data_IF_564636497340
#
_entry.id   IF_564636497340
#
_cell.length_a   1.000
_cell.length_b   1.000
_cell.length_c   1.000
_cell.angle_alpha   90.00
_cell.angle_beta   90.00
_cell.angle_gamma   90.00
#
_symmetry.space_group_name_H-M   'P 1'
#
loop_
_entity.id
_entity.type
_entity.pdbx_description
1 polymer ?
#
# COMPACT_ATOMS: atom_id res chain seq x y z
N UNK A 1 11.60 18.79 30.43
CA UNK A 1 12.67 18.72 29.33
C UNK A 1 12.23 18.73 28.13
N UNK A 2 12.17 19.66 26.94
CA UNK A 2 11.75 19.83 26.00
C UNK A 2 12.12 18.55 25.04
N UNK A 3 11.32 17.39 24.50
CA UNK A 3 11.53 16.50 23.73
C UNK A 3 11.62 17.25 22.02
N UNK A 4 12.98 16.49 21.81
CA UNK A 4 12.51 17.02 20.52
C UNK A 4 11.89 15.81 19.32
N UNK A 5 11.42 16.98 18.52
CA UNK A 5 10.64 16.27 17.63
C UNK A 5 10.87 14.70 16.52
N UNK A 6 12.47 14.75 16.53
CA UNK A 6 13.56 14.07 16.06
C UNK A 6 13.10 12.70 16.90
N UNK A 7 13.53 12.92 18.44
CA UNK A 7 13.43 12.16 19.77
C UNK A 7 11.99 11.18 19.33
N UNK A 8 11.17 11.68 19.44
CA UNK A 8 9.37 11.74 19.20
C UNK A 8 9.63 10.90 17.50
N UNK A 9 9.91 11.26 16.50
CA UNK A 9 9.96 10.11 15.57
C UNK A 9 10.78 8.61 15.66
N UNK A 10 11.55 9.30 16.44
CA UNK A 10 12.73 8.01 16.53
C UNK A 10 12.11 6.46 17.51
N UNK A 11 11.57 7.30 18.61
CA UNK A 11 10.99 6.54 19.87
C UNK A 11 9.49 6.13 19.01
N UNK A 12 9.23 6.30 18.03
CA UNK A 12 7.75 5.89 17.91
C UNK A 12 7.66 5.18 16.81
N UNK A 13 9.04 4.98 15.89
CA UNK A 13 9.34 4.19 14.59
C UNK A 13 9.99 2.76 15.38
N UNK A 14 10.99 2.80 16.97
CA UNK A 14 11.28 1.68 17.40
C UNK A 14 10.41 1.19 18.01
N UNK A 15 8.96 1.41 18.48
CA UNK A 15 8.00 0.92 19.48
C UNK A 15 7.70 -0.05 18.13
N UNK A 16 7.47 -1.24 18.32
CA UNK A 16 7.04 -2.56 17.70
C UNK A 16 5.39 -2.28 17.59
N UNK A 17 4.77 -2.24 18.56
CA UNK A 17 3.17 -1.54 19.15
C UNK A 17 2.67 -0.47 18.54
N UNK A 18 3.49 0.53 18.23
CA UNK A 18 3.26 1.54 17.55
C UNK A 18 2.76 1.85 15.89
N UNK A 19 1.87 2.23 15.73
CA UNK A 19 1.14 2.28 14.41
C UNK A 19 2.14 2.00 13.29
N UNK A 20 3.28 2.99 13.77
CA UNK A 20 4.83 3.19 12.33
C UNK A 20 5.13 1.12 11.74
N UNK A 21 5.18 1.03 13.25
CA UNK A 21 5.56 -0.25 12.58
C UNK A 21 4.47 -1.11 12.34
N UNK A 22 3.39 -1.47 13.00
CA UNK A 22 2.48 -2.57 12.96
C UNK A 22 1.82 -2.00 11.19
N UNK A 23 1.64 -0.89 11.01
CA UNK A 23 1.57 -0.47 9.40
C UNK A 23 2.43 -0.22 8.74
N UNK A 24 3.31 0.16 9.18
CA UNK A 24 4.47 0.35 7.74
C UNK A 24 5.33 -0.18 7.83
N UNK A 25 6.22 -0.92 8.76
CA UNK A 25 7.20 -1.78 8.93
C UNK A 25 7.46 -3.18 8.59
N UNK A 26 6.00 -3.66 8.32
CA UNK A 26 5.51 -5.28 8.11
C UNK A 26 6.31 -5.68 6.94
N UNK A 27 7.09 -7.08 6.64
CA UNK A 27 7.98 -7.48 6.26
C UNK A 27 6.68 -7.33 4.81
N UNK A 28 5.68 -7.75 4.83
CA UNK A 28 4.24 -8.29 3.72
C UNK A 28 4.01 -6.71 3.18
N UNK A 29 4.23 -5.74 3.83
CA UNK A 29 4.32 -4.08 3.43
C UNK A 29 5.34 -3.48 2.65
N UNK A 30 6.59 -3.94 3.02
CA UNK A 30 7.61 -3.46 2.46
C UNK A 30 7.89 -4.60 1.07
N UNK A 31 7.27 -6.30 1.09
CA UNK A 31 7.13 -6.87 -0.19
C UNK A 31 5.96 -6.05 -1.40
N UNK A 32 4.72 -5.63 -0.74
CA UNK A 32 4.13 -4.97 -1.55
C UNK A 32 4.78 -3.79 -2.27
N UNK A 33 5.29 -2.47 -1.26
CA UNK A 33 6.19 -1.80 -1.65
C UNK A 33 6.77 -1.83 -3.02
N UNK A 34 7.85 -2.94 -2.70
CA UNK A 34 8.48 -4.00 -3.92
C UNK A 34 8.68 -3.95 -4.99
N UNK A 35 6.78 -4.69 -5.47
CA UNK A 35 6.34 -4.94 -6.19
C UNK A 35 5.48 -3.69 -6.83
N UNK A 36 4.93 -3.24 -5.91
CA UNK A 36 4.46 -1.80 -6.92
C UNK A 36 5.62 -0.81 -7.79
N UNK A 37 6.20 -0.58 -7.03
CA UNK A 37 7.63 0.14 -7.58
C UNK A 37 8.44 -1.11 -8.97
N UNK A 38 8.62 -2.29 -8.73
CA UNK A 38 8.76 -2.93 -10.09
C UNK A 38 7.63 -3.08 -11.15
N UNK A 39 6.43 -2.88 -10.55
CA UNK A 39 5.42 -2.86 -12.02
C UNK A 39 5.61 -1.87 -12.84
N UNK A 40 5.48 -0.51 -11.46
CA UNK A 40 5.45 0.71 -12.06
C UNK A 40 6.98 1.09 -13.53
N UNK A 41 7.76 0.78 -13.04
CA UNK A 41 8.90 0.10 -13.72
C UNK A 41 8.22 -0.85 -15.03
N UNK A 42 7.83 -2.00 -15.05
CA UNK A 42 6.90 -2.78 -16.34
C UNK A 42 6.35 -1.81 -16.78
N UNK A 43 5.26 -1.36 -16.08
CA UNK A 43 4.27 -0.18 -16.98
C UNK A 43 4.69 0.92 -17.83
N UNK A 44 6.01 1.49 -17.26
CA UNK A 44 6.45 2.51 -18.34
C UNK A 44 7.42 1.97 -19.04
N UNK A 45 7.99 0.75 -19.26
CA UNK A 45 8.80 0.10 -20.08
C UNK A 45 7.87 -0.44 -21.12
N UNK A 46 6.16 -1.25 -21.09
CA UNK A 46 5.59 -1.64 -21.85
C UNK A 46 4.98 0.11 -23.19
N UNK A 47 4.79 0.96 -21.98
CA UNK A 47 4.74 2.06 -23.15
C UNK A 47 5.37 2.90 -23.68
N UNK A 48 7.14 2.68 -23.05
CA UNK A 48 7.71 3.33 -24.32
C UNK A 48 8.05 2.43 -25.14
N UNK A 49 7.90 0.69 -25.45
CA UNK A 49 7.48 -0.11 -26.17
C UNK A 49 6.84 0.14 -27.20
N UNK A 50 5.69 0.69 -26.65
CA UNK A 50 4.82 0.62 -27.51
C UNK A 50 3.53 -0.73 -27.60
N UNK A 51 3.81 -1.35 -26.51
CA UNK A 51 3.01 -2.56 -26.20
C UNK A 51 2.30 -2.91 -25.26
N UNK A 52 2.56 -1.58 -24.72
CA UNK A 52 1.42 -1.12 -23.38
C UNK A 52 -0.28 -1.63 -24.05
N UNK A 53 -0.95 -2.34 -23.59
CA UNK A 53 -2.66 -2.55 -24.24
C UNK A 53 -3.49 -1.58 -24.24
N UNK A 54 -4.81 -1.29 -24.56
CA UNK A 54 -5.77 -0.42 -24.69
C UNK A 54 -6.98 -0.47 -23.12
N UNK A 55 -6.34 -2.04 -22.98
CA UNK A 55 -6.91 -2.35 -21.34
C UNK A 55 -6.15 -2.44 -20.37
N UNK A 56 -6.56 -2.25 -19.25
CA UNK A 56 -5.96 -2.87 -18.52
C UNK A 56 -5.50 -4.25 -17.76
N UNK A 57 -6.61 -4.52 -17.99
CA UNK A 57 -6.33 -6.01 -17.75
C UNK A 57 -5.63 -7.06 -18.96
N UNK A 58 -4.79 -7.64 -18.05
CA UNK A 58 -3.56 -8.60 -18.82
C UNK A 58 -2.52 -7.70 -18.92
N UNK A 59 -2.30 -6.51 -18.75
CA UNK A 59 -1.45 -5.46 -18.33
C UNK A 59 -0.36 -5.48 -17.53
N UNK A 60 0.95 -4.57 -17.52
CA UNK A 60 1.81 -4.83 -16.20
C UNK A 60 1.14 -3.92 -15.37
N UNK A 61 -0.18 -3.01 -15.63
CA UNK A 61 -0.94 -1.92 -14.98
C UNK A 61 -1.86 -3.07 -14.00
N UNK A 62 -2.38 -4.35 -14.54
CA UNK A 62 -3.44 -4.96 -13.24
C UNK A 62 -2.12 -5.32 -12.42
N UNK A 63 -0.93 -5.79 -12.28
CA UNK A 63 -0.74 -6.37 -11.23
C UNK A 63 -0.28 -5.15 -10.51
N UNK A 64 0.31 -3.69 -10.72
CA UNK A 64 0.59 -2.57 -9.67
C UNK A 64 -1.10 -2.32 -9.21
N UNK A 65 -1.98 -2.34 -10.11
CA UNK A 65 -3.39 -2.41 -9.31
C UNK A 65 -4.11 -3.47 -8.35
N UNK A 66 -3.48 -4.36 -8.40
CA UNK A 66 -3.62 -5.94 -7.64
C UNK A 66 -3.28 -5.83 -6.57
N UNK A 67 -1.88 -5.28 -6.24
CA UNK A 67 -0.53 -4.91 -5.19
C UNK A 67 -0.82 -4.11 -4.17
N UNK A 68 -1.71 -3.38 -4.96
CA UNK A 68 -2.42 -2.17 -4.33
C UNK A 68 -3.94 -2.19 -3.48
N UNK A 69 -4.56 -2.82 -4.02
CA UNK A 69 -6.12 -3.39 -3.91
C UNK A 69 -6.19 -4.18 -2.80
N UNK A 70 -5.09 -4.98 -2.82
CA UNK A 70 -5.44 -6.21 -2.12
C UNK A 70 -4.72 -6.20 -0.58
N UNK A 71 -3.75 -4.59 -0.75
CA UNK A 71 -3.40 -4.29 1.04
C UNK A 71 -4.25 -4.25 1.72
N UNK A 72 -5.23 -5.19 2.85
CA UNK A 72 -6.14 -4.42 3.72
C UNK A 72 -5.32 -3.95 5.05
N UNK A 73 -4.38 -3.61 4.81
CA UNK A 73 -3.13 -3.50 6.15
C UNK A 73 -3.13 -2.08 6.62
N UNK A 74 -3.86 -1.03 5.63
CA UNK A 74 -4.62 0.41 5.85
C UNK A 74 -5.76 0.61 7.06
N UNK A 75 -6.38 -1.09 6.59
CA UNK A 75 -7.53 -0.91 7.79
C UNK A 75 -7.44 -2.14 8.68
N UNK A 76 -6.71 -2.29 9.22
CA UNK A 76 -6.21 -3.27 10.56
C UNK A 76 -6.69 -2.36 11.75
N UNK A 77 -7.78 -2.95 12.71
CA UNK A 77 -8.28 -2.01 13.47
C UNK A 77 -9.47 -1.20 13.24
N UNK A 78 -9.51 -0.13 11.82
CA UNK A 78 -10.55 0.24 11.53
C UNK A 78 -12.01 -0.57 10.43
N UNK A 79 -11.31 -1.64 10.18
CA UNK A 79 -11.83 -2.34 8.99
C UNK A 79 -13.66 -2.76 8.99
N UNK A 80 -13.65 -2.80 10.72
CA UNK A 80 -15.56 -2.83 11.36
C UNK A 80 -16.13 -1.97 10.66
N UNK A 81 -15.92 -0.46 10.61
CA UNK A 81 -16.13 0.66 9.97
C UNK A 81 -16.55 0.67 8.60
N UNK A 82 -15.73 -0.05 7.76
CA UNK A 82 -16.33 -0.40 6.60
C UNK A 82 -16.67 -1.24 5.95
N UNK A 83 -17.15 -2.53 6.60
CA UNK A 83 -17.35 -3.31 7.12
C UNK A 83 -19.24 -3.12 7.13
N UNK A 84 -19.44 -2.68 8.39
CA UNK A 84 -20.86 -2.18 8.98
C UNK A 84 -21.41 -1.17 7.99
N UNK A 85 -20.90 -0.28 7.46
CA UNK A 85 -21.96 0.95 7.10
C UNK A 85 -22.05 1.03 5.37
N UNK A 86 -22.72 0.27 5.11
CA UNK A 86 -22.86 0.37 3.33
C UNK A 86 -22.47 1.43 2.72
N UNK A 87 -22.67 2.68 3.26
CA UNK A 87 -22.18 3.91 2.38
C UNK A 87 -20.27 3.91 2.82
N UNK A 88 -19.86 3.36 3.04
CA UNK A 88 -18.64 3.40 3.37
C UNK A 88 -17.85 2.11 2.87
N UNK A 89 -18.49 1.02 2.54
CA UNK A 89 -17.64 -0.06 1.98
C UNK A 89 -17.43 0.42 0.75
N UNK A 90 -15.73 0.11 0.46
CA UNK A 90 -15.40 0.07 -0.95
C UNK A 90 -16.01 -1.15 -1.72
N UNK A 91 -16.78 -0.14 -3.08
CA UNK A 91 -17.36 -1.01 -3.74
C UNK A 91 -16.65 -2.31 -4.70
N UNK A 92 -17.10 -3.28 -4.49
CA UNK A 92 -16.09 -4.32 -4.67
C UNK A 92 -15.25 -4.59 -5.73
N UNK A 93 -13.99 -4.35 -4.90
CA UNK A 93 -12.50 -4.98 -5.69
C UNK A 93 -13.13 -6.49 -6.39
#
# INVERSE_FOLDING_TARGET
MKVSFVDLLSRHRTDDHSVCHTWFLTEDRLKSFRTVRRGVQQVVEDIENGVFPNDFKGSSLEVVMTAITEQKQVFQGAAHAFYWKPKLRIPDI
#
